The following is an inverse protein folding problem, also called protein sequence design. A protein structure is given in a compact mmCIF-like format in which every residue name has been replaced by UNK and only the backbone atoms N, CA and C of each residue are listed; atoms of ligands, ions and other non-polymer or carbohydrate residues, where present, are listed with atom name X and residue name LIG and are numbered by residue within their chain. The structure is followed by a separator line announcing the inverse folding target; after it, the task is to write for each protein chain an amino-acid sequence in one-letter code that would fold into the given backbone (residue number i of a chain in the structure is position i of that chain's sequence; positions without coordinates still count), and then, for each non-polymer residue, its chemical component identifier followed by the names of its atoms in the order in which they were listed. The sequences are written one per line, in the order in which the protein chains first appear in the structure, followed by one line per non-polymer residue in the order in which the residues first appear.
data_IF_923733000143
#
_entry.id   IF_923733000143
#
_cell.length_a   1.000
_cell.length_b   1.000
_cell.length_c   1.000
_cell.angle_alpha   90.00
_cell.angle_beta   90.00
_cell.angle_gamma   90.00
#
_symmetry.space_group_name_H-M   'P 1'
#
loop_
_entity.id
_entity.type
_entity.pdbx_description
1 polymer ?
#
# COMPACT_ATOMS: atom_id res chain seq x y z
N UNK A 1 -10.04 -6.02 23.23
CA UNK A 1 -11.25 -4.56 22.96
C UNK A 1 -11.18 -5.24 21.01
N UNK A 2 -11.06 -4.57 19.91
CA UNK A 2 -11.54 -5.03 19.04
C UNK A 2 -10.51 -5.98 18.30
N UNK A 3 -9.02 -6.15 18.67
CA UNK A 3 -8.28 -6.73 18.11
C UNK A 3 -8.55 -8.55 18.75
N UNK A 4 -8.89 -7.95 20.36
CA UNK A 4 -8.91 -9.62 20.95
C UNK A 4 -10.02 -10.06 20.25
N UNK A 5 -11.31 -8.98 19.88
CA UNK A 5 -12.83 -9.86 19.74
C UNK A 5 -12.53 -10.33 17.81
N UNK A 6 -11.74 -9.49 17.52
CA UNK A 6 -11.02 -10.24 16.01
C UNK A 6 -10.71 -11.83 16.06
N UNK A 7 -9.49 -11.72 16.92
CA UNK A 7 -8.69 -13.09 17.40
C UNK A 7 -9.24 -14.26 18.26
N UNK A 8 -10.49 -14.09 18.70
CA UNK A 8 -11.25 -15.00 19.43
C UNK A 8 -12.12 -15.54 18.66
N UNK A 9 -12.33 -15.13 17.17
CA UNK A 9 -13.33 -15.60 16.22
C UNK A 9 -12.50 -17.04 15.81
N UNK A 10 -13.27 -17.86 15.35
CA UNK A 10 -12.44 -19.56 15.28
C UNK A 10 -11.52 -19.46 13.90
N UNK A 11 -10.60 -20.04 13.76
CA UNK A 11 -9.81 -20.28 12.75
C UNK A 11 -8.84 -18.90 12.25
N UNK A 12 -9.30 -17.93 13.21
CA UNK A 12 -8.33 -16.88 13.24
C UNK A 12 -6.84 -16.76 14.01
N UNK A 13 -6.22 -16.65 12.96
CA UNK A 13 -4.59 -17.12 13.08
C UNK A 13 -3.83 -15.70 13.45
N UNK A 14 -4.77 -14.45 13.14
CA UNK A 14 -4.01 -13.46 13.52
C UNK A 14 -4.66 -11.88 12.80
N UNK A 15 -3.82 -11.25 12.09
CA UNK A 15 -4.31 -9.84 11.62
C UNK A 15 -3.27 -8.75 10.84
N UNK A 16 -4.23 -8.53 10.02
CA UNK A 16 -3.86 -7.71 8.84
C UNK A 16 -4.08 -6.21 8.83
N UNK A 17 -3.81 -5.57 9.38
CA UNK A 17 -3.73 -4.44 9.75
C UNK A 17 -3.91 -3.03 8.41
N UNK A 18 -3.72 -2.77 7.82
CA UNK A 18 -4.18 -1.91 6.91
C UNK A 18 -4.38 -0.34 7.35
N UNK A 19 -3.87 0.84 7.60
CA UNK A 19 -3.86 1.82 7.34
C UNK A 19 -2.77 2.84 7.02
N UNK A 20 -2.71 4.20 7.80
CA UNK A 20 -1.96 4.88 6.50
C UNK A 20 -0.27 4.78 7.79
N UNK A 21 0.66 5.59 6.99
CA UNK A 21 1.96 5.42 7.80
C UNK A 21 2.16 6.76 8.95
N UNK A 22 1.37 7.59 8.82
CA UNK A 22 0.93 8.58 10.07
C UNK A 22 -0.04 8.63 11.13
N UNK A 23 -0.91 7.08 11.01
CA UNK A 23 -1.81 7.01 11.85
C UNK A 23 -1.02 5.60 12.96
N UNK A 24 0.32 4.72 12.94
CA UNK A 24 0.86 4.46 13.97
C UNK A 24 1.87 4.54 14.57
N UNK A 25 1.21 6.01 15.78
CA UNK A 25 2.07 6.19 17.14
C UNK A 25 2.84 4.85 17.31
N UNK A 26 4.08 5.14 18.34
CA UNK A 26 4.64 4.36 19.02
C UNK A 26 4.22 3.11 19.40
N UNK A 27 2.81 3.97 20.66
CA UNK A 27 1.68 3.14 21.37
C UNK A 27 1.15 1.66 20.63
N UNK A 28 0.69 2.20 19.19
CA UNK A 28 0.08 1.38 18.06
C UNK A 28 0.51 0.16 17.95
N UNK A 29 2.56 0.68 17.77
CA UNK A 29 3.28 -0.53 17.29
C UNK A 29 3.65 -1.12 18.28
N UNK A 30 3.57 -0.97 19.50
CA UNK A 30 4.07 -1.46 20.98
C UNK A 30 3.24 -2.49 21.09
N UNK A 31 1.81 -2.08 21.16
CA UNK A 31 0.48 -3.12 21.07
C UNK A 31 0.34 -4.21 19.72
N UNK A 32 1.21 -4.14 18.89
CA UNK A 32 0.68 -4.77 17.64
C UNK A 32 2.17 -5.97 17.90
N UNK A 33 3.11 -5.24 18.53
CA UNK A 33 4.18 -5.74 19.25
C UNK A 33 3.87 -7.38 19.87
N UNK A 34 3.25 -6.70 21.09
CA UNK A 34 2.57 -7.67 22.01
C UNK A 34 1.41 -8.61 21.75
N UNK A 35 0.63 -8.79 20.30
CA UNK A 35 0.02 -9.86 20.45
C UNK A 35 0.84 -10.76 19.02
N UNK A 36 2.09 -10.40 18.49
CA UNK A 36 3.36 -11.02 17.85
C UNK A 36 3.55 -12.56 18.76
N UNK A 37 4.34 -11.48 20.08
CA UNK A 37 4.98 -12.38 21.35
C UNK A 37 3.56 -13.22 21.69
N UNK A 38 2.45 -13.23 21.82
CA UNK A 38 1.76 -13.97 22.04
C UNK A 38 1.39 -15.08 20.99
N UNK A 39 2.25 -15.06 19.50
CA UNK A 39 2.10 -16.02 19.31
C UNK A 39 0.67 -15.72 18.05
N UNK A 40 0.40 -14.68 17.62
CA UNK A 40 -0.56 -14.00 16.73
C UNK A 40 0.47 -13.62 15.44
N UNK A 41 0.02 -13.82 14.32
CA UNK A 41 0.11 -13.83 12.81
C UNK A 41 -0.44 -12.17 12.82
N UNK A 42 0.88 -11.04 12.65
CA UNK A 42 0.04 -9.84 12.70
C UNK A 42 1.07 -9.24 11.55
N UNK A 43 0.72 -8.73 10.64
CA UNK A 43 1.07 -8.26 9.31
C UNK A 43 0.40 -6.04 9.64
N UNK A 44 1.33 -5.62 9.29
CA UNK A 44 1.15 -3.97 9.39
C UNK A 44 1.12 -3.40 7.50
N UNK A 45 0.13 -3.18 7.36
CA UNK A 45 -0.23 -3.11 5.83
C UNK A 45 -0.21 -1.36 5.86
N UNK A 46 0.78 -0.58 4.74
CA UNK A 46 0.74 0.71 5.06
C UNK A 46 0.36 1.12 3.55
N UNK A 47 -0.36 1.94 3.51
CA UNK A 47 -0.75 2.68 2.38
C UNK A 47 0.18 3.71 1.61
N UNK A 48 0.98 3.77 1.18
CA UNK A 48 2.30 4.69 0.96
C UNK A 48 1.39 5.21 -0.92
N UNK A 49 1.33 4.66 -1.78
CA UNK A 49 0.36 4.66 -3.15
C UNK A 49 1.69 4.93 -4.06
N UNK A 50 2.40 6.20 -3.92
CA UNK A 50 3.99 6.26 -4.41
C UNK A 50 4.93 6.77 -3.71
N UNK A 51 6.18 6.80 -3.62
CA UNK A 51 7.27 7.28 -3.15
C UNK A 51 7.66 9.45 -3.32
N UNK A 52 6.49 9.00 -4.76
CA UNK A 52 6.87 10.72 -4.73
C UNK A 52 6.15 11.97 -4.30
N UNK A 53 6.52 12.73 -3.60
CA UNK A 53 5.76 13.21 -2.16
C UNK A 53 4.72 14.45 -3.56
N UNK A 54 5.39 14.61 -4.76
CA UNK A 54 4.47 15.81 -5.34
C UNK A 54 3.19 15.08 -5.88
N UNK A 55 3.35 13.62 -6.13
CA UNK A 55 2.36 12.69 -6.49
C UNK A 55 1.25 12.70 -5.33
N UNK A 56 1.76 12.27 -3.99
CA UNK A 56 1.16 12.52 -2.40
C UNK A 56 0.43 13.37 -2.73
N UNK A 57 0.90 14.48 -2.66
CA UNK A 57 0.08 16.09 -2.53
C UNK A 57 -0.57 16.25 -3.33
N UNK A 58 -0.38 15.74 -4.75
CA UNK A 58 -1.77 15.80 -5.91
C UNK A 58 -3.37 15.17 -5.67
N UNK A 59 -2.77 14.05 -5.32
CA UNK A 59 -3.70 12.78 -4.47
C UNK A 59 -4.08 13.24 -3.30
N UNK A 60 -3.53 14.39 -2.52
CA UNK A 60 -4.36 14.70 -1.18
C UNK A 60 -4.07 13.50 0.01
N UNK A 61 -2.87 12.78 -0.06
CA UNK A 61 -2.26 11.78 0.60
C UNK A 61 -2.19 11.93 2.31
N UNK A 62 -2.00 13.33 2.57
CA UNK A 62 -2.21 13.77 4.21
C UNK A 62 -0.91 13.31 5.05
N UNK A 63 0.77 12.67 3.76
CA UNK A 63 1.73 12.33 4.63
C UNK A 63 2.30 11.50 2.93
N UNK A 64 3.67 11.98 3.61
CA UNK A 64 4.65 11.92 2.12
C UNK A 64 5.77 10.45 2.55
N UNK A 65 6.72 10.09 1.92
CA UNK A 65 7.48 9.45 1.83
C UNK A 65 8.46 9.32 3.12
N UNK A 66 8.73 10.13 3.58
CA UNK A 66 9.17 10.22 5.00
C UNK A 66 8.70 9.68 6.20
N UNK A 67 7.45 10.00 6.67
CA UNK A 67 6.26 9.20 7.21
C UNK A 67 6.09 7.74 7.28
N UNK A 68 6.39 7.35 5.41
CA UNK A 68 5.85 6.16 5.45
C UNK A 68 7.86 5.11 5.98
N UNK A 69 8.87 5.86 5.64
CA UNK A 69 10.14 5.53 5.54
C UNK A 69 9.89 5.21 7.59
N UNK A 70 10.16 5.94 8.50
CA UNK A 70 10.03 6.09 9.77
C UNK A 70 8.95 5.16 10.06
N UNK A 71 7.42 4.83 9.32
CA UNK A 71 6.58 4.09 10.28
C UNK A 71 7.34 2.51 9.87
N UNK A 72 7.98 2.29 9.06
CA UNK A 72 8.19 0.85 8.24
C UNK A 72 9.39 0.64 9.10
N UNK A 73 10.36 1.72 9.33
CA UNK A 73 11.93 1.17 10.09
C UNK A 73 11.43 1.05 11.54
N UNK A 74 9.89 1.70 12.50
CA UNK A 74 9.52 1.95 13.35
C UNK A 74 8.97 0.53 13.44
N UNK A 75 8.46 -0.16 13.01
CA UNK A 75 7.21 -1.37 13.14
C UNK A 75 7.97 -2.40 12.55
N UNK A 76 9.31 -2.54 12.35
CA UNK A 76 10.72 -3.25 11.81
C UNK A 76 11.64 -3.65 12.86
N UNK A 77 11.56 -2.59 13.31
CA UNK A 77 12.08 -2.52 15.03
C UNK A 77 11.60 -3.57 15.54
N UNK A 78 10.38 -3.36 16.14
CA UNK A 78 9.54 -4.49 17.11
C UNK A 78 9.57 -6.08 16.06
N UNK A 79 10.18 -6.44 15.59
CA UNK A 79 9.65 -7.43 15.08
C UNK A 79 8.22 -7.40 13.94
N UNK A 80 7.78 -6.54 13.95
CA UNK A 80 6.30 -6.46 13.09
C UNK A 80 6.64 -6.56 11.33
N UNK A 81 6.42 -7.90 10.44
CA UNK A 81 6.55 -7.54 9.27
C UNK A 81 5.72 -6.49 8.50
N UNK A 82 6.41 -5.99 7.42
CA UNK A 82 5.24 -4.45 6.85
C UNK A 82 5.14 -4.34 5.20
N UNK A 83 3.81 -5.02 4.81
CA UNK A 83 3.51 -4.86 3.42
C UNK A 83 3.36 -3.06 2.95
N UNK A 84 4.00 -3.15 2.02
CA UNK A 84 3.77 -1.44 1.41
C UNK A 84 2.47 -1.89 0.21
N UNK A 85 1.76 -0.79 0.45
CA UNK A 85 0.59 -0.83 -0.78
C UNK A 85 1.34 0.31 -1.40
N UNK A 86 1.26 0.08 -2.86
CA UNK A 86 2.00 0.90 -3.85
C UNK A 86 0.63 1.05 -5.13
N UNK A 87 0.17 2.33 -5.45
CA UNK A 87 -0.78 2.25 -6.92
C UNK A 87 -0.01 2.90 -8.07
N UNK A 88 -0.07 1.85 -8.77
CA UNK A 88 -0.15 1.72 -10.49
C UNK A 88 -1.12 2.88 -11.61
N UNK A 89 -0.07 4.14 -11.88
CA UNK A 89 -1.08 5.10 -12.32
C UNK A 89 -1.48 6.21 -12.03
N UNK A 90 -0.95 6.59 -11.29
CA UNK A 90 -1.49 7.90 -10.53
C UNK A 90 -1.11 8.68 -11.44
N UNK A 91 -2.31 10.20 -11.40
CA UNK A 91 -1.68 11.24 -12.05
C UNK A 91 -0.64 11.75 -11.91
N UNK A 92 0.13 12.02 -13.69
CA UNK A 92 1.48 12.35 -13.64
C UNK A 92 2.52 11.21 -13.54
N UNK A 93 2.31 10.03 -13.14
CA UNK A 93 3.02 8.95 -12.94
C UNK A 93 3.29 8.01 -14.62
N UNK A 94 4.30 8.01 -14.82
CA UNK A 94 4.12 6.46 -15.62
C UNK A 94 5.40 5.00 -14.98
N UNK A 95 5.41 4.69 -15.89
CA UNK A 95 6.63 3.15 -15.41
C UNK A 95 7.51 3.58 -14.30
N UNK A 96 8.38 4.59 -15.06
CA UNK A 96 9.71 5.53 -14.45
C UNK A 96 9.25 5.58 -13.01
N UNK A 97 8.26 5.87 -12.50
CA UNK A 97 7.75 6.54 -11.36
C UNK A 97 7.51 5.23 -10.45
N UNK A 98 6.61 4.49 -10.90
CA UNK A 98 6.58 2.66 -10.30
C UNK A 98 7.87 2.17 -10.09
N UNK A 99 8.80 2.13 -10.90
CA UNK A 99 9.76 1.32 -10.64
C UNK A 99 10.91 1.93 -9.65
N UNK A 100 11.21 3.28 -9.67
CA UNK A 100 11.50 3.93 -8.56
C UNK A 100 10.70 4.03 -6.90
N UNK A 101 9.56 4.34 -7.14
CA UNK A 101 8.70 3.80 -6.01
C UNK A 101 9.32 2.38 -5.42
N UNK A 102 9.52 1.46 -6.06
CA UNK A 102 9.63 -0.24 -5.76
C UNK A 102 11.17 -0.15 -5.23
N UNK A 103 12.22 0.65 -5.52
CA UNK A 103 13.27 0.72 -5.06
C UNK A 103 13.54 1.24 -4.50
N UNK A 104 12.80 2.40 -3.95
CA UNK A 104 12.82 3.18 -2.95
C UNK A 104 11.85 2.56 -1.71
N UNK A 105 11.00 1.69 -1.82
CA UNK A 105 10.41 0.42 -0.55
C UNK A 105 11.37 -0.74 -0.10
N UNK A 106 11.83 -1.00 -1.31
CA UNK A 106 13.13 -2.16 -1.09
C UNK A 106 14.28 -1.73 -0.21
N UNK A 107 14.54 -0.18 -0.39
CA UNK A 107 15.88 0.04 -0.03
C UNK A 107 15.24 0.71 1.87
N UNK A 108 13.85 0.66 1.76
CA UNK A 108 13.36 0.77 3.28
C UNK A 108 13.40 0.00 4.16
N UNK A 109 13.34 -0.85 3.10
CA UNK A 109 13.47 -2.48 3.79
C UNK A 109 11.76 -3.09 3.86
N UNK A 110 11.09 -3.74 3.34
CA UNK A 110 9.61 -4.50 3.27
C UNK A 110 9.61 -5.85 3.29
N UNK A 111 8.74 -6.09 4.10
CA UNK A 111 8.39 -8.13 3.93
C UNK A 111 7.07 -8.53 2.91
N UNK A 112 6.40 -7.32 2.87
CA UNK A 112 5.32 -8.16 1.73
C UNK A 112 5.00 -6.75 0.66
N UNK A 113 4.24 -6.93 -0.58
CA UNK A 113 4.11 -6.24 -1.36
C UNK A 113 2.38 -6.18 -1.79
N UNK A 114 1.42 -4.94 -2.33
CA UNK A 114 0.28 -4.90 -2.70
C UNK A 114 0.32 -4.10 -3.91
N UNK A 115 -0.07 -4.19 -5.28
CA UNK A 115 0.06 -3.62 -6.34
C UNK A 115 -1.46 -3.58 -6.33
N UNK A 116 -1.70 -1.89 -7.21
CA UNK A 116 -3.17 -1.73 -7.37
C UNK A 116 -3.17 -0.84 -8.26
N UNK A 117 -3.89 -1.29 -9.46
CA UNK A 117 -4.56 -0.21 -10.51
C UNK A 117 -4.76 0.91 -10.37
N UNK A 118 -4.72 2.06 -10.71
CA UNK A 118 -5.88 3.36 -10.54
C UNK A 118 -6.87 2.79 -11.23
N UNK A 119 -8.01 2.85 -10.24
CA UNK A 119 -9.26 3.09 -10.77
C UNK A 119 -10.06 4.42 -10.93
N UNK A 120 -10.98 5.35 -12.00
CA UNK A 120 -11.49 6.16 -12.43
C UNK A 120 -13.27 5.84 -11.14
N UNK A 121 -13.31 6.08 -10.20
CA UNK A 121 -14.42 6.08 -9.64
C UNK A 121 -15.63 7.09 -9.49
N UNK A 122 -16.63 7.13 -9.41
CA UNK A 122 -17.97 7.50 -9.48
C UNK A 122 -17.65 8.18 -8.44
N UNK A 123 -18.14 10.01 -8.24
CA UNK A 123 -17.79 10.69 -7.26
C UNK A 123 -16.48 11.39 -6.67
N UNK A 124 -15.70 11.05 -7.63
CA UNK A 124 -14.17 11.51 -6.98
C UNK A 124 -13.97 12.98 -7.85
N UNK A 125 -12.85 13.32 -7.31
CA UNK A 125 -12.10 14.22 -8.50
C UNK A 125 -11.36 13.81 -9.51
N UNK A 126 -11.16 12.62 -9.81
CA UNK A 126 -10.42 11.98 -10.92
C UNK A 126 -11.27 11.74 -11.59
N UNK A 127 -12.62 11.19 -11.50
CA UNK A 127 -13.88 11.12 -12.63
C UNK A 127 -13.60 12.68 -12.83
N UNK A 128 -14.03 13.53 -12.36
CA UNK A 128 -14.07 15.17 -13.28
C UNK A 128 -13.13 15.17 -14.11
N UNK A 129 -11.93 15.24 -13.77
CA UNK A 129 -10.52 15.13 -14.69
C UNK A 129 -10.89 14.09 -15.95
N UNK A 130 -10.55 12.85 -15.14
CA UNK A 130 -11.09 11.96 -16.78
C UNK A 130 -12.29 12.57 -17.57
N UNK A 131 -13.31 12.86 -16.84
CA UNK A 131 -14.71 13.42 -17.75
C UNK A 131 -14.35 14.86 -19.06
N UNK A 132 -13.09 15.43 -18.00
CA UNK A 132 -12.77 16.80 -19.26
C UNK A 132 -11.57 16.27 -19.41
N UNK A 133 -11.02 15.11 -20.02
CA UNK A 133 -9.79 14.98 -20.68
C UNK A 133 -8.36 14.93 -19.71
N UNK A 134 -8.49 15.86 -18.56
CA UNK A 134 -7.38 15.76 -17.89
C UNK A 134 -6.70 14.96 -17.42
N UNK A 135 -7.48 13.54 -17.00
CA UNK A 135 -6.58 12.25 -16.79
C UNK A 135 -6.91 11.21 -17.83
N UNK A 136 -5.67 10.57 -17.88
CA UNK A 136 -6.31 9.35 -19.03
C UNK A 136 -5.93 7.73 -18.40
N UNK A 137 -6.97 7.11 -18.10
CA UNK A 137 -6.79 5.96 -17.21
C UNK A 137 -5.28 4.90 -18.07
N UNK A 138 -4.60 4.31 -17.58
CA UNK A 138 -3.83 3.35 -17.77
C UNK A 138 -4.60 2.25 -18.62
N UNK A 139 -3.83 1.64 -19.36
CA UNK A 139 -4.63 0.54 -20.35
C UNK A 139 -4.03 -0.46 -19.45
N UNK A 140 -5.29 -1.43 -19.50
CA UNK A 140 -4.29 -2.88 -18.48
C UNK A 140 -3.66 -3.54 -19.38
N UNK A 141 -3.34 -3.93 -20.43
CA UNK A 141 -1.65 -4.46 -21.25
C UNK A 141 -0.58 -3.21 -20.46
N UNK A 142 -0.99 -2.04 -20.52
CA UNK A 142 0.56 -1.09 -20.03
C UNK A 142 0.46 -1.47 -18.51
N UNK A 143 -0.55 -1.95 -17.43
CA UNK A 143 -0.49 -2.51 -16.22
C UNK A 143 0.12 -3.72 -15.98
N UNK A 144 -0.43 -4.41 -16.70
CA UNK A 144 0.31 -5.79 -16.60
C UNK A 144 1.62 -5.96 -17.42
N UNK A 145 2.00 -5.06 -18.08
CA UNK A 145 3.51 -5.36 -18.22
C UNK A 145 4.49 -4.83 -16.77
N UNK A 146 3.87 -3.07 -16.59
CA UNK A 146 4.78 -2.91 -15.56
C UNK A 146 4.60 -3.65 -14.28
N UNK A 147 3.31 -4.30 -13.94
CA UNK A 147 3.61 -4.89 -13.45
C UNK A 147 4.04 -6.38 -13.08
N UNK A 148 4.55 -6.70 -13.93
CA UNK A 148 5.11 -7.60 -14.58
C UNK A 148 6.88 -7.68 -14.32
N UNK A 149 7.10 -6.19 -14.34
CA UNK A 149 8.79 -5.94 -14.79
C UNK A 149 9.00 -5.34 -12.88
N UNK A 150 7.39 -5.00 -12.11
CA UNK A 150 7.53 -4.51 -10.71
C UNK A 150 8.27 -6.29 -9.79
N UNK A 151 7.63 -7.52 -10.68
CA UNK A 151 7.57 -8.63 -10.10
C UNK A 151 9.06 -9.19 -10.30
N UNK A 152 9.81 -9.01 -11.03
CA UNK A 152 10.75 -9.24 -11.83
C UNK A 152 11.54 -8.67 -10.98
N UNK A 153 11.98 -7.34 -10.72
CA UNK A 153 12.76 -6.89 -10.14
C UNK A 153 12.78 -6.80 -8.36
N UNK A 154 11.70 -7.40 -7.74
CA UNK A 154 11.43 -7.79 -6.30
C UNK A 154 12.01 -9.13 -5.59
N UNK A 155 13.05 -8.73 -5.12
CA UNK A 155 13.73 -9.88 -3.90
C UNK A 155 12.58 -10.94 -4.07
N UNK A 156 13.36 -12.55 -3.80
CA UNK A 156 12.38 -13.29 -3.64
C UNK A 156 11.94 -13.36 -2.20
N UNK A 157 12.55 -13.11 -1.61
CA UNK A 157 11.87 -12.79 0.04
C UNK A 157 10.73 -11.88 0.67
N UNK A 158 10.70 -11.00 -0.41
CA UNK A 158 9.24 -10.18 -0.41
C UNK A 158 8.07 -10.46 -0.94
N UNK A 159 7.03 -10.86 -0.13
CA UNK A 159 5.94 -11.65 -0.64
C UNK A 159 4.87 -10.35 -1.09
N UNK A 160 4.27 -10.95 -2.60
CA UNK A 160 3.21 -10.20 -3.05
C UNK A 160 2.12 -10.97 -2.57
N UNK A 161 1.41 -9.91 -1.18
CA UNK A 161 -0.35 -10.41 -1.06
C UNK A 161 -0.64 -9.71 -2.08
N UNK A 162 -0.96 -8.92 -3.33
CA UNK A 162 -1.49 -9.20 -4.06
C UNK A 162 -0.75 -8.18 -5.30
N UNK A 163 -1.48 -8.61 -6.09
CA UNK A 163 -1.01 -7.87 -7.65
C UNK A 163 -1.91 -7.40 -8.45
N UNK A 164 -2.90 -7.15 -8.21
CA UNK A 164 -4.06 -6.19 -8.97
C UNK A 164 -5.13 -6.13 -7.72
N UNK A 165 -6.65 -5.20 -8.24
CA UNK A 165 -7.62 -5.16 -7.44
C UNK A 165 -8.61 -4.23 -8.20
N UNK A 166 -9.96 -4.51 -7.98
CA UNK A 166 -10.99 -4.34 -8.56
C UNK A 166 -11.64 -3.12 -7.43
N UNK A 167 -12.13 -2.10 -8.66
CA UNK A 167 -13.72 -1.55 -7.54
C UNK A 167 -15.09 -2.20 -8.06
N UNK A 168 -16.16 -1.98 -7.03
CA UNK A 168 -16.90 -2.42 -7.47
C UNK A 168 -17.90 -1.83 -8.73
N UNK A 169 -18.68 -2.79 -9.51
CA UNK A 169 -18.63 -2.55 -10.95
C UNK A 169 -19.99 -0.99 -10.55
N UNK A 170 -20.59 -0.66 -10.10
CA UNK A 170 -21.57 0.14 -9.49
C UNK A 170 -20.85 1.52 -9.83
N UNK A 171 -19.55 1.40 -8.78
CA UNK A 171 -18.90 2.78 -9.28
C UNK A 171 -17.58 2.93 -9.65
N UNK A 172 -17.36 1.99 -10.59
CA UNK A 172 -16.88 2.03 -11.70
C UNK A 172 -16.96 2.94 -12.75
N UNK A 173 -16.00 3.25 -13.63
CA UNK A 173 -16.24 4.22 -14.52
C UNK A 173 -15.34 3.96 -15.99
#
# INVERSE_FOLDING_TARGET
ALYDDALAAPDVIGLAIGTRPDCVPPPVLDLLAEYRERGHEVWLELGLQSSFDVTLARVNRGHGFAEYEAATRAARARGIPVCCHLIVGLPGEDAFHSHVSLDRVLDVGVDGLKLHPLHVVKHTRLAIEWKRGDYVPMAEAEYVRIAADLIERTPWEVVYHRVTGTASPDILL
#
